data_IF_708324976182
#
_entry.id   IF_708324976182
#
_cell.length_a   1.000
_cell.length_b   1.000
_cell.length_c   1.000
_cell.angle_alpha   90.00
_cell.angle_beta   90.00
_cell.angle_gamma   90.00
#
_symmetry.space_group_name_H-M   'P 1'
#
loop_
_entity.id
_entity.type
_entity.pdbx_description
1 polymer ?
#
# COMPACT_ATOMS: atom_id res chain seq x y z
N UNK A 1 -25.32 67.89 -43.32
CA UNK A 1 -25.14 69.04 -42.31
C UNK A 1 -25.47 68.24 -41.12
N UNK A 2 -24.15 68.48 -40.22
CA UNK A 2 -24.64 68.25 -38.84
C UNK A 2 -24.59 67.26 -37.78
N UNK A 3 -23.74 66.76 -37.38
CA UNK A 3 -23.80 65.88 -35.81
C UNK A 3 -24.06 66.80 -34.95
N UNK A 4 -24.53 66.10 -33.50
CA UNK A 4 -23.43 65.88 -32.46
C UNK A 4 -23.95 65.26 -31.41
N UNK A 5 -23.20 64.73 -30.63
CA UNK A 5 -23.62 63.78 -29.36
C UNK A 5 -24.00 64.21 -28.03
N UNK A 6 -24.78 63.16 -27.48
CA UNK A 6 -24.71 63.45 -26.15
C UNK A 6 -25.65 62.16 -25.40
N UNK A 7 -24.35 61.61 -24.67
CA UNK A 7 -24.55 60.79 -23.76
C UNK A 7 -26.21 60.91 -22.85
N UNK A 8 -26.50 59.69 -22.63
CA UNK A 8 -26.74 59.55 -21.22
C UNK A 8 -26.89 57.90 -20.76
N UNK A 9 -26.00 58.15 -19.42
CA UNK A 9 -25.99 56.63 -18.59
C UNK A 9 -27.36 55.84 -18.20
N UNK A 10 -26.60 54.46 -17.36
CA UNK A 10 -27.68 54.03 -16.50
C UNK A 10 -28.55 52.77 -16.91
N UNK A 11 -28.75 51.78 -16.47
CA UNK A 11 -27.69 50.56 -15.77
C UNK A 11 -27.53 49.72 -15.80
N UNK A 12 -26.61 48.96 -16.13
CA UNK A 12 -26.24 47.63 -16.31
C UNK A 12 -26.00 47.08 -14.56
N UNK A 13 -27.55 46.22 -14.54
CA UNK A 13 -27.69 44.91 -13.23
C UNK A 13 -26.67 44.23 -13.34
N UNK A 14 -25.41 44.40 -12.12
CA UNK A 14 -24.37 43.42 -12.27
C UNK A 14 -25.43 41.95 -11.43
N UNK A 15 -25.63 40.85 -12.03
CA UNK A 15 -26.07 39.74 -10.85
C UNK A 15 -24.56 39.39 -11.27
N UNK A 16 -23.83 39.64 -9.45
CA UNK A 16 -22.77 39.25 -9.29
C UNK A 16 -23.34 37.57 -8.43
N UNK A 17 -22.85 36.45 -9.28
CA UNK A 17 -22.81 35.21 -9.07
C UNK A 17 -22.28 35.14 -8.06
N UNK A 18 -23.01 34.42 -6.85
CA UNK A 18 -21.83 33.88 -5.68
C UNK A 18 -21.05 33.13 -6.07
N UNK A 19 -19.89 33.82 -5.09
CA UNK A 19 -18.66 32.95 -5.91
C UNK A 19 -18.84 31.80 -5.30
N UNK A 20 -18.38 30.59 -5.92
CA UNK A 20 -18.37 29.37 -5.61
C UNK A 20 -17.57 28.89 -4.39
N UNK A 21 -16.90 28.79 -3.33
CA UNK A 21 -16.19 28.50 -3.15
C UNK A 21 -15.77 27.21 -2.73
N UNK A 22 -15.07 26.32 -3.88
CA UNK A 22 -13.96 25.71 -4.64
C UNK A 22 -14.07 24.30 -3.26
N UNK A 23 -14.63 23.89 -3.35
CA UNK A 23 -14.02 22.83 -1.77
C UNK A 23 -12.80 22.00 -2.27
N UNK A 24 -11.95 21.82 -1.03
CA UNK A 24 -10.34 21.31 -1.27
C UNK A 24 -10.19 20.58 -1.69
N UNK A 25 -11.74 18.81 -1.92
CA UNK A 25 -11.55 17.96 -2.69
C UNK A 25 -11.41 18.72 -4.04
N UNK A 26 -11.74 19.53 -4.58
CA UNK A 26 -11.54 19.80 -5.74
C UNK A 26 -10.47 19.45 -6.84
N UNK A 27 -9.28 19.89 -5.72
CA UNK A 27 -7.93 19.57 -6.34
C UNK A 27 -7.58 18.65 -6.35
N UNK A 28 -7.33 18.11 -7.48
CA UNK A 28 -6.28 16.82 -8.31
C UNK A 28 -5.20 16.63 -7.07
N UNK A 29 -4.82 17.23 -6.32
CA UNK A 29 -3.52 16.71 -5.44
C UNK A 29 -4.23 16.72 -4.30
N UNK A 30 -5.44 16.75 -3.97
CA UNK A 30 -6.07 16.49 -2.19
C UNK A 30 -6.53 15.20 -2.35
N UNK A 31 -6.23 14.40 -1.07
CA UNK A 31 -6.23 12.89 -0.92
C UNK A 31 -8.10 12.48 -0.73
N UNK A 32 -8.97 12.82 -0.91
CA UNK A 32 -10.05 13.17 -1.09
C UNK A 32 -10.55 13.39 -2.48
N UNK A 33 -9.97 13.53 -3.63
CA UNK A 33 -10.06 13.54 -5.15
C UNK A 33 -10.46 12.48 -5.43
N UNK A 34 -11.62 12.32 -6.21
CA UNK A 34 -12.26 11.00 -6.97
C UNK A 34 -12.07 11.78 -8.98
N UNK A 35 -10.66 11.07 -9.20
CA UNK A 35 -10.61 10.62 -10.51
C UNK A 35 -11.38 10.22 -11.14
N UNK A 36 -11.64 10.70 -12.49
CA UNK A 36 -12.75 10.08 -13.11
C UNK A 36 -12.48 8.48 -13.73
N UNK A 37 -11.27 7.57 -13.67
CA UNK A 37 -10.57 7.00 -13.83
C UNK A 37 -10.51 6.11 -12.31
N UNK A 38 -11.70 6.65 -11.49
CA UNK A 38 -11.71 5.93 -10.42
C UNK A 38 -12.44 5.11 -10.50
N UNK A 39 -12.78 3.70 -10.96
CA UNK A 39 -13.51 3.02 -10.88
C UNK A 39 -13.79 2.15 -9.93
N UNK A 40 -14.81 1.32 -9.32
CA UNK A 40 -14.56 0.36 -8.36
C UNK A 40 -14.31 -1.01 -8.89
N UNK A 41 -14.34 -1.82 -10.07
CA UNK A 41 -13.60 -2.63 -11.00
C UNK A 41 -12.59 -2.29 -11.31
N UNK A 42 -11.99 -1.47 -10.83
CA UNK A 42 -10.58 -1.18 -11.29
C UNK A 42 -9.32 -2.10 -10.80
N UNK A 43 -8.45 -3.01 -11.96
CA UNK A 43 -7.55 -4.27 -11.20
C UNK A 43 -6.38 -3.21 -10.79
N UNK A 44 -6.24 -3.31 -9.51
CA UNK A 44 -5.16 -1.94 -8.80
C UNK A 44 -3.74 -3.34 -8.56
N UNK A 45 -4.07 -4.47 -8.58
CA UNK A 45 -2.94 -5.44 -8.22
C UNK A 45 -3.44 -7.09 -9.31
N UNK A 46 -2.84 -7.42 -10.10
CA UNK A 46 -3.25 -8.46 -10.94
C UNK A 46 -3.10 -9.80 -10.44
N UNK A 47 -2.29 -10.27 -8.81
CA UNK A 47 -2.53 -11.55 -8.39
C UNK A 47 -3.55 -10.75 -6.77
N UNK A 48 -4.84 -11.40 -6.84
CA UNK A 48 -5.39 -11.49 -5.89
C UNK A 48 -4.46 -11.96 -4.81
N UNK A 49 -5.09 -11.58 -3.39
CA UNK A 49 -4.11 -12.09 -2.29
C UNK A 49 -5.04 -13.85 -1.44
N UNK A 50 -4.00 -14.56 -1.48
CA UNK A 50 -4.01 -15.93 -1.10
C UNK A 50 -3.32 -15.92 -0.10
N UNK A 51 -3.48 -17.03 0.55
CA UNK A 51 -2.75 -17.85 1.81
C UNK A 51 -1.30 -17.51 2.15
N UNK A 52 -0.36 -17.33 0.77
CA UNK A 52 1.02 -17.69 0.43
C UNK A 52 1.54 -16.44 -0.18
N UNK A 53 0.91 -15.26 -0.24
CA UNK A 53 1.82 -14.34 -1.26
C UNK A 53 1.15 -12.86 -0.47
N UNK A 54 1.13 -13.10 0.79
CA UNK A 54 0.94 -11.90 1.49
C UNK A 54 1.97 -10.61 1.37
N UNK A 55 2.90 -10.93 0.90
CA UNK A 55 4.19 -9.96 1.32
C UNK A 55 3.59 -9.13 -0.13
N UNK A 56 3.77 -10.19 -1.12
CA UNK A 56 4.10 -9.67 -2.95
C UNK A 56 2.69 -8.81 -2.82
N UNK A 57 1.17 -9.21 -2.03
CA UNK A 57 0.08 -8.39 -2.15
C UNK A 57 0.27 -7.04 -1.86
N UNK A 58 0.48 -7.38 -0.47
CA UNK A 58 0.68 -6.10 0.59
C UNK A 58 1.79 -5.04 -0.15
N UNK A 59 2.76 -5.04 -0.81
CA UNK A 59 3.99 -4.36 -1.60
C UNK A 59 3.13 -3.86 -3.14
N UNK A 60 2.12 -4.56 -3.63
CA UNK A 60 1.69 -4.22 -4.86
C UNK A 60 0.57 -3.27 -4.36
N UNK A 61 0.06 -3.62 -3.66
CA UNK A 61 -1.33 -2.53 -3.14
C UNK A 61 -0.98 -1.78 -2.64
N UNK A 62 0.35 -1.52 -1.71
CA UNK A 62 0.41 -0.38 -1.33
C UNK A 62 1.04 0.59 -2.36
N UNK A 63 1.74 0.23 -3.30
CA UNK A 63 2.34 0.81 -4.55
C UNK A 63 1.08 1.60 -5.15
N UNK A 64 0.02 0.53 -5.57
CA UNK A 64 -1.43 0.95 -5.98
C UNK A 64 -1.68 2.09 -5.56
N UNK A 65 -2.20 2.13 -3.94
CA UNK A 65 -2.67 3.17 -3.31
C UNK A 65 -2.22 4.02 -3.21
N UNK A 66 -1.00 3.95 -3.57
CA UNK A 66 0.32 5.63 -3.60
C UNK A 66 -0.10 6.12 -4.55
N UNK A 67 0.29 5.73 -5.76
CA UNK A 67 0.11 5.87 -7.20
C UNK A 67 -1.26 7.23 -7.11
N UNK A 68 -2.39 6.12 -6.44
CA UNK A 68 -4.12 6.60 -6.41
C UNK A 68 -4.21 7.79 -5.18
N UNK A 69 -3.11 8.01 -4.58
CA UNK A 69 -3.45 9.16 -3.16
C UNK A 69 -4.54 8.62 -2.68
N UNK A 70 -4.34 7.21 -1.96
CA UNK A 70 -5.44 6.73 -1.38
C UNK A 70 -4.80 5.90 -0.06
N UNK A 71 -3.37 5.82 0.03
CA UNK A 71 -2.84 5.30 1.18
C UNK A 71 -3.28 5.69 2.32
N UNK A 72 -3.87 6.89 2.50
CA UNK A 72 -4.20 7.60 3.88
C UNK A 72 -5.51 6.78 4.56
N UNK A 73 -6.01 6.30 4.05
CA UNK A 73 -7.06 5.36 3.68
C UNK A 73 -7.17 4.12 4.64
N UNK A 74 -5.88 3.49 4.50
CA UNK A 74 -5.91 2.07 4.86
C UNK A 74 -4.12 2.66 5.74
N UNK A 75 -3.45 2.79 6.17
CA UNK A 75 -2.23 3.20 6.92
C UNK A 75 -2.98 4.18 8.37
N UNK A 76 -4.15 4.49 8.33
CA UNK A 76 -4.81 5.67 8.83
C UNK A 76 -4.29 7.15 9.50
N UNK A 77 -3.21 7.25 8.70
CA UNK A 77 -3.00 8.80 8.53
C UNK A 77 -4.35 10.04 8.29
N UNK A 78 -4.99 9.50 7.05
CA UNK A 78 -6.37 10.09 6.41
C UNK A 78 -7.86 9.74 7.59
N UNK A 79 -8.19 10.64 8.77
CA UNK A 79 -9.09 10.04 9.61
C UNK A 79 -10.55 10.60 9.03
N UNK A 80 -11.62 10.18 9.21
CA UNK A 80 -12.63 10.68 9.01
C UNK A 80 -13.21 12.31 9.49
N UNK A 81 -13.39 12.81 9.03
CA UNK A 81 -13.67 15.00 9.93
C UNK A 81 -14.87 14.18 10.58
N UNK A 82 -14.70 15.07 11.63
CA UNK A 82 -16.07 15.19 12.83
C UNK A 82 -16.69 16.55 12.45
N UNK A 83 -16.50 17.56 11.88
CA UNK A 83 -16.96 18.89 11.79
C UNK A 83 -17.88 19.17 10.78
N UNK A 84 -17.66 18.97 9.12
CA UNK A 84 -18.26 18.90 8.06
C UNK A 84 -18.78 18.24 7.14
N UNK A 85 -20.05 18.21 7.41
CA UNK A 85 -20.42 17.30 6.65
C UNK A 85 -20.77 16.75 4.87
N UNK A 86 -20.00 17.84 4.14
CA UNK A 86 -19.83 17.68 2.67
C UNK A 86 -18.05 16.61 2.48
N UNK A 87 -17.32 17.51 3.27
CA UNK A 87 -16.34 16.28 3.81
C UNK A 87 -16.22 15.12 4.34
N UNK A 88 -16.86 14.70 4.74
CA UNK A 88 -17.74 13.77 5.45
C UNK A 88 -17.82 12.59 4.11
N UNK A 89 -18.74 12.98 3.25
CA UNK A 89 -19.57 12.56 2.94
C UNK A 89 -18.62 11.95 1.87
N UNK A 90 -18.01 12.86 1.31
CA UNK A 90 -16.74 12.72 0.10
C UNK A 90 -15.58 11.85 0.75
N UNK A 91 -15.27 11.63 2.16
CA UNK A 91 -14.41 10.85 2.48
C UNK A 91 -15.28 9.27 2.46
N UNK A 92 -16.22 9.31 2.95
CA UNK A 92 -16.91 8.12 3.11
C UNK A 92 -17.11 7.54 1.13
N UNK A 93 -17.47 8.31 0.46
CA UNK A 93 -16.79 7.94 -1.03
C UNK A 93 -15.81 7.30 -1.33
N UNK A 94 -14.43 7.93 -0.99
CA UNK A 94 -13.27 7.31 -1.09
C UNK A 94 -13.55 6.32 -0.55
N UNK A 95 -13.45 5.76 0.80
CA UNK A 95 -13.47 4.78 1.35
C UNK A 95 -14.39 3.80 0.89
N UNK A 96 -15.29 4.11 0.48
CA UNK A 96 -16.03 2.92 0.03
C UNK A 96 -15.34 2.68 -1.36
N UNK A 97 -14.44 3.51 -2.22
CA UNK A 97 -14.29 2.97 -3.17
C UNK A 97 -12.68 2.41 -3.10
N UNK A 98 -11.86 2.60 -2.08
CA UNK A 98 -10.53 1.62 -1.85
C UNK A 98 -11.58 0.00 -0.72
N UNK A 99 -12.22 0.38 -0.21
CA UNK A 99 -13.20 -0.85 -0.15
C UNK A 99 -12.81 -1.66 -1.36
N UNK A 100 -13.52 -1.44 -2.02
CA UNK A 100 -14.19 -2.18 -3.13
C UNK A 100 -12.94 -2.65 -4.23
N UNK A 101 -11.73 -1.98 -4.20
CA UNK A 101 -10.31 -2.49 -4.80
C UNK A 101 -9.97 -3.30 -3.85
N UNK A 102 -9.65 -3.32 -2.38
CA UNK A 102 -9.67 -4.14 -1.87
C UNK A 102 -10.56 -5.65 -1.88
N UNK A 103 -11.50 -5.52 -1.94
CA UNK A 103 -12.45 -6.98 -2.39
C UNK A 103 -11.74 -7.18 -3.24
N UNK A 104 -11.78 -6.52 -4.51
CA UNK A 104 -11.09 -6.70 -5.83
C UNK A 104 -10.12 -7.05 -6.12
N UNK A 105 -8.83 -6.98 -5.10
CA UNK A 105 -7.94 -7.52 -4.98
C UNK A 105 -7.49 -8.73 -3.66
N UNK A 106 -8.37 -9.25 -3.79
CA UNK A 106 -8.47 -10.08 -2.77
C UNK A 106 -9.44 -11.54 -2.96
N UNK A 107 -8.88 -13.20 -2.93
CA UNK A 107 -9.51 -14.45 -3.45
C UNK A 107 -10.85 -14.13 -3.04
N UNK A 108 -11.81 -14.93 -3.28
CA UNK A 108 -13.59 -14.98 -3.27
C UNK A 108 -13.29 -15.35 -1.61
N UNK A 109 -12.76 -16.38 -1.15
CA UNK A 109 -12.87 -16.89 0.04
C UNK A 109 -12.60 -16.39 0.89
N UNK A 110 -11.39 -14.95 0.85
CA UNK A 110 -11.14 -14.11 2.17
C UNK A 110 -12.20 -13.13 2.05
N UNK A 111 -12.34 -12.90 0.86
CA UNK A 111 -13.57 -11.61 0.61
C UNK A 111 -14.62 -11.63 1.76
N UNK A 112 -15.54 -12.88 1.49
CA UNK A 112 -16.44 -13.52 2.20
C UNK A 112 -16.22 -12.90 3.52
N UNK A 113 -14.94 -13.18 4.68
CA UNK A 113 -14.73 -13.00 5.48
C UNK A 113 -14.28 -11.68 6.19
N UNK A 114 -13.94 -10.52 5.37
CA UNK A 114 -14.09 -9.40 5.30
C UNK A 114 -14.51 -8.42 4.39
N UNK A 115 -15.84 -9.05 3.90
CA UNK A 115 -17.13 -7.80 3.02
C UNK A 115 -17.61 -6.74 4.11
N UNK A 116 -17.91 -7.59 5.91
CA UNK A 116 -18.66 -6.53 6.78
C UNK A 116 -17.78 -5.65 7.47
N UNK A 117 -16.48 -5.69 6.81
CA UNK A 117 -15.72 -4.70 7.36
C UNK A 117 -16.36 -3.31 7.42
N UNK A 118 -16.50 -2.17 8.53
CA UNK A 118 -17.16 -0.65 8.67
C UNK A 118 -16.35 -0.21 7.13
N UNK A 119 -14.84 0.13 7.63
CA UNK A 119 -13.98 0.46 6.76
C UNK A 119 -12.74 0.04 5.94
N UNK A 120 -12.41 0.86 4.81
CA UNK A 120 -10.94 0.14 4.26
C UNK A 120 -10.07 0.19 5.27
N UNK A 121 -9.86 0.63 6.45
CA UNK A 121 -8.92 0.83 7.33
C UNK A 121 -8.84 -0.60 8.12
N UNK A 122 -10.24 -1.00 8.94
CA UNK A 122 -10.24 -2.03 9.43
C UNK A 122 -10.21 -3.48 8.83
N UNK A 123 -10.87 -3.21 7.02
CA UNK A 123 -10.21 -4.36 6.39
C UNK A 123 -9.00 -4.78 5.99
N UNK A 124 -8.05 -3.27 5.95
CA UNK A 124 -6.57 -3.83 6.00
C UNK A 124 -5.89 -4.51 6.99
N UNK A 125 -6.34 -3.48 8.50
CA UNK A 125 -6.05 -4.25 9.65
C UNK A 125 -6.22 -5.84 9.78
N UNK A 126 -7.28 -6.03 9.32
CA UNK A 126 -7.93 -7.60 9.38
C UNK A 126 -7.24 -8.84 8.49
N UNK A 127 -6.99 -7.96 7.30
CA UNK A 127 -6.06 -8.82 5.98
C UNK A 127 -4.88 -9.04 6.28
N UNK A 128 -3.71 -7.79 7.20
CA UNK A 128 -2.51 -7.61 7.78
C UNK A 128 -2.46 -8.91 9.19
N UNK A 129 -3.57 -8.37 9.94
CA UNK A 129 -3.61 -9.88 10.94
C UNK A 129 -3.69 -11.15 10.61
N UNK A 130 -4.69 -11.21 9.67
CA UNK A 130 -4.76 -12.90 9.40
C UNK A 130 -3.48 -13.58 8.44
N UNK A 131 -2.90 -12.46 7.63
CA UNK A 131 -1.26 -13.24 6.67
C UNK A 131 -0.40 -12.68 6.90
N UNK A 132 -0.20 -11.64 7.36
CA UNK A 132 0.99 -11.67 8.35
C UNK A 132 2.00 -12.44 9.48
N UNK A 133 0.73 -13.59 9.76
CA UNK A 133 1.28 -14.39 10.44
C UNK A 133 1.88 -15.75 9.62
N UNK A 134 1.20 -16.14 8.35
CA UNK A 134 1.47 -16.87 7.58
C UNK A 134 2.66 -16.41 7.46
N UNK A 135 3.10 -15.50 7.17
CA UNK A 135 4.48 -14.53 6.34
C UNK A 135 5.46 -15.18 7.73
N UNK A 136 5.42 -15.18 9.06
CA UNK A 136 5.87 -15.20 10.47
C UNK A 136 6.27 -17.24 10.35
N UNK A 137 5.20 -17.58 10.35
CA UNK A 137 5.51 -18.86 10.14
C UNK A 137 5.92 -19.33 9.21
N UNK A 138 6.31 -18.89 7.78
CA UNK A 138 6.98 -19.34 6.60
C UNK A 138 8.32 -18.81 7.05
N UNK A 139 8.66 -17.84 8.02
CA UNK A 139 10.09 -16.92 7.95
C UNK A 139 10.35 -18.24 9.25
N UNK A 140 10.04 -18.58 10.32
CA UNK A 140 10.30 -19.59 11.16
C UNK A 140 11.04 -20.54 10.26
N UNK A 141 9.80 -21.57 9.50
CA UNK A 141 10.17 -22.60 8.78
C UNK A 141 11.80 -22.51 7.94
N UNK A 142 11.97 -21.34 7.53
CA UNK A 142 13.15 -20.82 6.86
C UNK A 142 14.26 -21.01 7.89
N UNK A 143 13.98 -20.21 8.96
CA UNK A 143 14.37 -19.73 10.24
C UNK A 143 15.52 -21.51 10.12
N UNK A 144 14.40 -22.20 10.44
CA UNK A 144 14.56 -23.30 11.00
C UNK A 144 15.52 -24.45 10.28
N UNK A 145 15.13 -24.50 8.81
CA UNK A 145 16.14 -24.88 7.59
C UNK A 145 17.32 -24.28 7.40
N UNK A 146 17.60 -22.81 7.99
CA UNK A 146 18.56 -22.02 7.52
C UNK A 146 19.64 -23.06 9.10
N UNK A 147 18.81 -23.08 10.59
CA UNK A 147 19.25 -23.71 11.43
C UNK A 147 20.02 -24.59 11.61
N UNK A 148 19.30 -25.64 10.98
CA UNK A 148 19.64 -27.15 10.89
C UNK A 148 20.57 -27.53 9.68
N UNK A 149 20.21 -26.91 8.57
CA UNK A 149 21.38 -26.66 7.88
C UNK A 149 22.76 -26.71 7.91
N UNK A 150 23.59 -28.34 7.50
CA UNK A 150 24.73 -28.29 7.97
C UNK A 150 25.30 -29.41 6.51
N UNK A 151 26.50 -29.67 6.40
CA UNK A 151 27.02 -30.15 5.42
C UNK A 151 26.72 -31.67 5.06
N UNK A 152 27.00 -31.84 6.47
CA UNK A 152 26.81 -33.76 6.39
C UNK A 152 28.15 -34.41 5.60
N UNK A 153 27.92 -35.65 4.76
CA UNK A 153 28.33 -36.33 3.80
C UNK A 153 28.30 -35.72 2.43
N UNK A 154 27.82 -34.46 2.50
CA UNK A 154 28.12 -33.68 1.32
C UNK A 154 28.78 -33.18 0.79
N UNK A 155 28.86 -32.17 0.03
CA UNK A 155 29.85 -31.45 -0.86
C UNK A 155 30.05 -29.95 -0.31
N UNK A 156 30.73 -29.31 0.13
CA UNK A 156 30.70 -28.00 0.30
C UNK A 156 29.84 -27.31 -0.49
N UNK A 157 30.02 -27.60 -1.67
CA UNK A 157 29.18 -26.73 -2.79
C UNK A 157 27.56 -27.10 -2.99
N UNK A 158 27.10 -28.26 -2.45
CA UNK A 158 26.02 -28.64 -2.28
C UNK A 158 25.26 -27.99 -1.05
N UNK A 159 26.30 -28.03 -0.18
CA UNK A 159 25.77 -27.28 1.26
C UNK A 159 25.74 -25.80 1.00
N UNK A 160 26.75 -25.26 0.20
CA UNK A 160 26.37 -23.75 0.43
C UNK A 160 25.00 -23.42 -0.60
N UNK A 161 25.20 -24.13 -1.59
CA UNK A 161 23.82 -23.99 -2.46
C UNK A 161 22.74 -23.88 -2.16
N UNK A 162 22.64 -25.04 -1.20
CA UNK A 162 20.99 -24.90 -0.10
C UNK A 162 20.80 -23.52 0.41
N UNK A 163 22.24 -23.91 1.52
CA UNK A 163 22.11 -22.65 2.38
C UNK A 163 21.64 -20.79 1.91
N UNK A 164 22.34 -20.98 0.81
CA UNK A 164 22.13 -19.88 0.01
C UNK A 164 20.58 -19.36 -0.69
N UNK A 165 19.97 -20.52 -1.30
CA UNK A 165 18.78 -20.63 -1.56
C UNK A 165 17.73 -20.25 -0.89
N UNK A 166 18.13 -21.14 0.65
CA UNK A 166 17.06 -20.33 1.94
C UNK A 166 17.53 -19.18 2.46
N UNK A 167 18.47 -18.64 1.90
CA UNK A 167 18.92 -16.90 2.41
C UNK A 167 18.03 -16.07 1.55
N UNK A 168 17.95 -16.49 -0.13
CA UNK A 168 17.64 -15.63 -1.06
C UNK A 168 16.13 -15.95 -0.92
N UNK A 169 15.55 -16.62 0.04
CA UNK A 169 14.11 -17.05 -0.35
C UNK A 169 13.60 -16.01 1.51
N UNK A 170 14.56 -16.19 2.37
CA UNK A 170 14.23 -15.30 3.67
C UNK A 170 14.43 -13.49 3.28
N UNK A 171 15.63 -13.30 2.15
CA UNK A 171 15.51 -11.77 2.23
C UNK A 171 14.40 -11.99 1.41
N UNK A 172 13.61 -12.00 0.46
CA UNK A 172 12.62 -12.13 -0.42
C UNK A 172 11.38 -11.47 0.45
N UNK A 173 11.24 -12.43 1.63
CA UNK A 173 10.15 -12.04 2.58
C UNK A 173 10.07 -11.39 3.55
N UNK A 174 11.48 -10.61 3.56
CA UNK A 174 11.70 -9.64 4.81
C UNK A 174 11.78 -8.30 3.93
N UNK A 175 12.06 -8.37 2.81
CA UNK A 175 12.84 -7.05 1.46
C UNK A 175 12.24 -5.80 2.26
N UNK A 176 13.60 -5.40 2.88
CA UNK A 176 13.14 -4.09 3.08
C UNK A 176 13.48 -3.27 1.99
N UNK A 177 12.73 -1.79 2.37
CA UNK A 177 13.23 -0.89 1.08
C UNK A 177 14.52 -0.38 1.00
N UNK A 178 15.19 -0.24 -0.11
CA UNK A 178 16.50 0.56 -0.63
C UNK A 178 16.93 1.96 0.41
N UNK A 179 17.33 1.80 1.18
CA UNK A 179 17.88 3.00 1.99
C UNK A 179 19.28 3.38 2.12
N UNK A 180 19.37 4.81 1.40
CA UNK A 180 20.77 5.02 1.00
C UNK A 180 21.54 5.65 2.88
N UNK A 181 21.32 5.18 3.55
CA UNK A 181 21.57 6.03 4.75
C UNK A 181 22.56 5.09 5.11
N UNK A 182 23.34 5.58 5.90
CA UNK A 182 24.98 5.02 7.01
C UNK A 182 24.06 3.38 7.40
N UNK A 183 23.39 3.78 8.13
CA UNK A 183 22.61 2.75 8.99
C UNK A 183 22.35 1.21 8.19
N UNK A 184 21.88 1.63 7.22
CA UNK A 184 21.56 0.57 6.27
C UNK A 184 22.67 -0.47 5.72
N UNK A 185 23.98 0.44 5.14
CA UNK A 185 25.25 0.03 5.11
C UNK A 185 25.76 -1.04 6.70
N UNK A 186 25.48 -0.45 7.67
CA UNK A 186 26.42 -1.20 8.98
C UNK A 186 24.68 -2.52 8.86
N UNK A 187 23.79 -2.58 9.06
CA UNK A 187 22.95 -3.45 8.90
C UNK A 187 23.12 -4.30 7.83
N UNK A 188 23.19 -4.29 6.39
CA UNK A 188 23.90 -4.82 5.62
C UNK A 188 24.90 -6.16 5.85
N UNK A 189 26.33 -5.05 6.61
CA UNK A 189 27.79 -5.54 6.79
C UNK A 189 27.06 -6.96 8.11
N UNK A 190 26.12 -6.36 8.46
CA UNK A 190 25.60 -7.10 10.05
C UNK A 190 24.69 -8.40 9.55
N UNK A 191 24.31 -8.30 8.95
CA UNK A 191 23.79 -9.46 7.65
C UNK A 191 24.81 -10.51 7.47
N UNK A 192 25.17 -9.79 6.32
CA UNK A 192 26.60 -10.45 5.40
C UNK A 192 27.39 -11.49 6.62
N UNK A 193 27.74 -11.06 7.70
CA UNK A 193 28.30 -11.44 8.87
C UNK A 193 27.78 -12.48 9.94
N UNK A 194 26.54 -12.69 9.92
CA UNK A 194 25.37 -13.49 10.15
C UNK A 194 25.45 -14.82 9.42
N UNK A 195 25.49 -14.29 7.85
CA UNK A 195 25.76 -15.69 6.60
C UNK A 195 26.87 -16.13 7.04
N UNK A 196 27.50 -15.38 7.05
CA UNK A 196 29.44 -16.30 6.68
C UNK A 196 29.56 -17.11 8.08
N UNK A 197 29.26 -16.49 9.45
CA UNK A 197 29.44 -17.23 10.70
C UNK A 197 28.31 -18.64 10.90
N UNK A 198 26.97 -18.71 10.44
CA UNK A 198 26.57 -19.39 10.10
C UNK A 198 27.10 -20.81 8.78
N UNK A 199 27.31 -20.13 8.08
CA UNK A 199 28.21 -20.83 6.70
C UNK A 199 28.87 -22.06 7.71
N UNK A 200 30.18 -20.95 8.63
CA UNK A 200 30.84 -21.63 9.05
C UNK A 200 30.90 -22.83 10.29
N UNK A 201 29.85 -22.14 10.69
CA UNK A 201 28.81 -23.39 11.99
C UNK A 201 28.49 -25.22 11.40
N UNK A 202 28.27 -24.47 9.88
CA UNK A 202 27.54 -25.57 9.17
C UNK A 202 28.39 -26.75 8.39
N UNK A 203 30.00 -26.03 8.56
CA UNK A 203 30.95 -26.82 7.64
C UNK A 203 31.67 -27.62 9.00
N UNK A 204 31.12 -29.13 8.81
CA UNK A 204 31.58 -30.30 9.57
C UNK A 204 30.91 -31.73 8.73
#
# INVERSE_FOLDING_TARGET
MAGDDAQKLVEHGKHSNPSRTTEPWENSNHPLFLHHSDQPGAVLVSQPLMEDNYTTWVQSMDMALTIKNKKGFVDGTLNRPTHNPNEQQQWDRCNILVKTWLLGAISKEISNSVIHCKDARTMWLELQERFSHTNTVQLFNIENAIHECAQGTGTVTSFFTKLKGLWDEKDALCGFPPCTCATAAEVKTYMETQKTMKLLMGLG
#
